data_IF_835830735748
#
_entry.id   IF_835830735748
#
_cell.length_a   1.000
_cell.length_b   1.000
_cell.length_c   1.000
_cell.angle_alpha   90.00
_cell.angle_beta   90.00
_cell.angle_gamma   90.00
#
_symmetry.space_group_name_H-M   'P 1'
#
loop_
_entity.id
_entity.type
_entity.pdbx_description
1 polymer ?
#
# COMPACT_ATOMS: atom_id res chain seq x y z
N UNK A 1 33.38 -4.19 -12.06
CA UNK A 1 32.67 -3.23 -11.21
C UNK A 1 31.42 -3.62 -10.21
N UNK A 2 31.55 -3.74 -9.05
CA UNK A 2 30.43 -3.99 -8.00
C UNK A 2 29.43 -3.48 -7.53
N UNK A 3 28.34 -3.60 -6.96
CA UNK A 3 26.84 -3.31 -6.98
C UNK A 3 26.88 -2.95 -5.53
N UNK A 4 26.49 -1.05 -5.66
CA UNK A 4 25.73 -0.45 -3.85
C UNK A 4 24.29 -0.94 -3.92
N UNK A 5 23.91 -2.11 -2.79
CA UNK A 5 22.67 -1.81 -2.32
C UNK A 5 22.29 -1.01 -1.28
N UNK A 6 20.83 -0.68 -1.23
CA UNK A 6 20.84 -0.50 0.42
C UNK A 6 20.05 -1.42 0.69
N UNK A 7 20.62 -1.57 2.96
CA UNK A 7 20.10 -2.21 3.47
C UNK A 7 18.63 -1.74 4.41
N UNK A 8 18.13 -3.24 4.95
CA UNK A 8 16.97 -2.51 5.49
C UNK A 8 17.59 -1.51 6.54
N UNK A 9 16.70 -0.49 7.22
CA UNK A 9 17.44 0.58 8.90
C UNK A 9 17.31 -0.93 9.92
N UNK A 10 18.48 -0.69 10.51
CA UNK A 10 19.03 -1.73 11.68
C UNK A 10 20.42 -2.60 11.33
N UNK A 11 20.53 -3.14 10.20
CA UNK A 11 21.26 -3.76 9.50
C UNK A 11 22.70 -3.31 9.69
N UNK A 12 23.47 -3.62 9.33
CA UNK A 12 25.19 -3.32 9.79
C UNK A 12 25.47 -2.94 8.48
N UNK A 13 26.62 -2.00 8.06
CA UNK A 13 26.89 -2.02 7.05
C UNK A 13 27.69 -2.74 6.39
N UNK A 14 27.79 -2.96 4.92
CA UNK A 14 28.09 -4.37 4.76
C UNK A 14 29.62 -4.39 3.23
N UNK A 15 30.44 -4.90 3.45
CA UNK A 15 31.22 -5.29 2.06
C UNK A 15 31.48 -6.49 1.62
N UNK A 16 31.15 -7.23 0.66
CA UNK A 16 31.40 -8.49 0.03
C UNK A 16 32.28 -8.33 -1.05
N UNK A 17 33.27 -9.45 -0.95
CA UNK A 17 34.55 -9.44 -1.90
C UNK A 17 34.03 -10.42 -2.66
N UNK A 18 33.81 -10.31 -4.52
CA UNK A 18 33.69 -11.42 -5.13
C UNK A 18 35.12 -11.39 -6.08
N UNK A 19 35.21 -12.58 -6.86
CA UNK A 19 36.44 -12.71 -7.44
C UNK A 19 37.90 -13.12 -7.38
N UNK A 20 39.00 -12.62 -8.13
CA UNK A 20 40.40 -13.08 -7.96
C UNK A 20 41.17 -12.44 -8.71
N UNK A 21 42.49 -11.82 -8.00
CA UNK A 21 43.00 -10.72 -9.03
C UNK A 21 43.72 -11.09 -10.04
N UNK A 22 43.34 -10.06 -10.98
CA UNK A 22 43.06 -8.89 -10.92
C UNK A 22 41.72 -8.31 -10.89
N UNK A 23 40.81 -9.47 -11.04
CA UNK A 23 39.26 -9.19 -11.23
C UNK A 23 38.59 -8.92 -9.61
N UNK A 24 39.23 -8.38 -8.64
CA UNK A 24 38.48 -8.41 -7.76
C UNK A 24 37.10 -6.98 -7.34
N UNK A 25 35.95 -7.76 -7.19
CA UNK A 25 34.58 -7.18 -7.13
C UNK A 25 34.20 -6.76 -5.80
N UNK A 26 33.91 -5.31 -5.49
CA UNK A 26 33.69 -5.13 -4.01
C UNK A 26 32.12 -4.88 -3.94
N UNK A 27 30.90 -5.60 -3.60
CA UNK A 27 29.62 -5.16 -3.32
C UNK A 27 29.75 -4.52 -2.01
N UNK A 28 28.75 -3.48 -2.30
CA UNK A 28 28.47 -2.57 0.07
C UNK A 28 27.38 -2.63 -0.37
N UNK A 29 26.60 -2.53 1.15
CA UNK A 29 25.74 -2.59 1.64
C UNK A 29 24.94 -1.58 2.70
N UNK A 30 25.12 -0.63 1.91
CA UNK A 30 24.66 0.55 2.65
C UNK A 30 23.29 0.67 3.76
N UNK A 31 23.21 0.74 4.90
CA UNK A 31 21.99 0.51 5.86
C UNK A 31 21.08 1.66 5.67
N UNK A 32 19.88 1.83 5.17
CA UNK A 32 18.61 2.37 4.76
C UNK A 32 18.33 2.93 6.03
N UNK A 33 17.15 4.04 5.56
CA UNK A 33 16.40 4.90 6.84
C UNK A 33 14.55 3.31 7.11
N UNK A 34 14.59 2.75 5.91
CA UNK A 34 13.62 1.91 6.39
C UNK A 34 13.54 0.26 6.36
N UNK A 35 12.45 -0.19 7.26
CA UNK A 35 12.88 -1.01 8.01
C UNK A 35 12.85 -2.01 6.54
N UNK A 36 12.93 -3.51 6.93
CA UNK A 36 13.06 -4.85 6.59
C UNK A 36 11.56 -4.50 5.40
N UNK A 37 12.22 -4.90 4.69
CA UNK A 37 10.55 -4.89 3.68
C UNK A 37 9.92 -6.46 3.66
N UNK A 38 8.39 -6.85 4.15
CA UNK A 38 7.89 -7.94 4.14
C UNK A 38 7.58 -8.74 2.98
N UNK A 39 8.93 -9.81 2.62
CA UNK A 39 8.24 -10.23 0.85
C UNK A 39 7.45 -10.93 0.67
N UNK A 40 7.01 -11.61 1.65
CA UNK A 40 5.50 -12.32 1.31
C UNK A 40 4.60 -12.06 2.09
N UNK A 41 4.36 -10.62 2.31
CA UNK A 41 2.82 -9.38 2.75
C UNK A 41 3.32 -8.60 1.63
N UNK A 42 1.61 -8.24 1.69
CA UNK A 42 1.14 -7.56 0.28
C UNK A 42 0.57 -6.26 0.78
N UNK A 43 0.78 -4.74 0.35
CA UNK A 43 -0.11 -3.97 0.28
C UNK A 43 -0.71 -3.59 -0.87
N UNK A 44 -2.32 -4.09 -0.63
CA UNK A 44 -3.05 -3.71 -1.55
C UNK A 44 -3.97 -2.33 -1.82
N UNK A 45 -3.74 -1.66 -2.56
CA UNK A 45 -4.27 -0.53 -2.37
C UNK A 45 -4.93 0.35 -3.44
N UNK A 46 -6.36 0.65 -3.82
CA UNK A 46 -6.50 1.69 -5.23
C UNK A 46 -7.85 2.01 -5.23
N UNK A 47 -8.34 1.90 -5.93
CA UNK A 47 -9.76 2.48 -6.26
C UNK A 47 -10.87 2.08 -7.23
N UNK A 48 -11.98 1.91 -6.49
CA UNK A 48 -13.26 0.85 -6.99
C UNK A 48 -14.37 1.70 -6.80
N UNK A 49 -14.88 1.96 -8.22
CA UNK A 49 -16.12 2.26 -8.69
C UNK A 49 -17.50 1.36 -7.73
N UNK A 50 -18.49 2.09 -7.86
CA UNK A 50 -19.46 1.39 -6.94
C UNK A 50 -20.17 -0.01 -8.00
N UNK A 51 -19.45 0.09 -9.14
CA UNK A 51 -20.08 -0.98 -10.01
C UNK A 51 -19.00 -2.09 -10.04
N UNK A 52 -18.24 -2.46 -8.90
CA UNK A 52 -17.06 -3.31 -9.13
C UNK A 52 -17.48 -3.93 -7.24
N UNK A 53 -17.92 -3.03 -6.65
CA UNK A 53 -18.29 -3.62 -5.45
C UNK A 53 -19.44 -4.34 -5.26
N UNK A 54 -20.39 -4.38 -6.27
CA UNK A 54 -21.89 -5.08 -6.37
C UNK A 54 -22.91 -3.99 -6.86
N UNK A 55 -22.31 -3.14 -7.47
CA UNK A 55 -23.36 -1.97 -7.95
C UNK A 55 -24.31 -1.30 -6.90
N UNK A 56 -24.05 -1.15 -6.05
CA UNK A 56 -24.70 -0.25 -4.82
C UNK A 56 -24.01 -0.01 -3.61
N UNK A 57 -24.44 1.17 -2.95
CA UNK A 57 -23.44 1.54 -2.09
C UNK A 57 -23.07 0.21 -0.74
N UNK A 58 -22.08 -0.43 -0.63
CA UNK A 58 -22.35 -1.68 0.78
C UNK A 58 -21.35 -0.61 1.75
N UNK A 59 -21.35 -1.54 3.11
CA UNK A 59 -20.39 -1.28 4.58
C UNK A 59 -18.84 -2.25 3.83
N UNK A 60 -18.21 -1.39 4.31
CA UNK A 60 -16.70 -1.86 4.19
C UNK A 60 -16.65 -3.10 4.68
N UNK A 61 -17.53 -3.62 5.80
CA UNK A 61 -17.13 -4.91 6.09
C UNK A 61 -17.90 -5.82 5.14
N UNK A 62 -18.46 -5.73 4.41
CA UNK A 62 -19.66 -6.07 3.23
C UNK A 62 -18.25 -6.47 2.38
N UNK A 63 -16.83 -5.73 2.07
CA UNK A 63 -16.26 -5.97 1.20
C UNK A 63 -15.73 -7.36 1.05
N UNK A 64 -15.62 -7.88 -0.13
CA UNK A 64 -14.90 -9.27 -0.06
C UNK A 64 -13.77 -9.54 -0.94
N UNK A 65 -12.86 -10.71 -0.01
CA UNK A 65 -10.95 -10.68 -0.87
C UNK A 65 -11.22 -10.77 -2.29
N UNK A 66 -12.47 -11.32 -3.10
CA UNK A 66 -12.62 -11.35 -4.87
C UNK A 66 -12.81 -10.06 -5.23
N UNK A 67 -13.84 -8.81 -4.30
CA UNK A 67 -13.84 -7.78 -4.83
C UNK A 67 -12.47 -7.30 -5.22
N UNK A 68 -11.18 -7.10 -4.37
CA UNK A 68 -10.21 -6.71 -4.49
C UNK A 68 -9.26 -7.29 -5.64
N UNK A 69 -9.10 -8.95 -4.94
CA UNK A 69 -8.19 -9.36 -5.88
C UNK A 69 -8.51 -9.77 -7.60
N UNK A 70 -10.18 -9.47 -7.92
CA UNK A 70 -10.34 -9.51 -9.32
C UNK A 70 -9.86 -8.40 -9.77
N UNK A 71 -9.31 -7.58 -9.48
CA UNK A 71 -8.81 -5.84 -9.91
C UNK A 71 -7.61 -5.99 -10.02
N UNK A 72 -7.14 -7.01 -9.52
CA UNK A 72 -5.22 -6.82 -9.88
C UNK A 72 -4.66 -6.60 -11.99
N UNK A 73 -6.03 -7.16 -12.03
CA UNK A 73 -5.10 -7.16 -13.59
C UNK A 73 -5.81 -6.21 -14.43
N UNK A 74 -7.19 -5.76 -13.90
CA UNK A 74 -7.67 -4.38 -14.65
C UNK A 74 -6.75 -3.25 -14.05
N UNK A 75 -5.93 -3.32 -13.14
CA UNK A 75 -4.66 -2.24 -12.41
C UNK A 75 -5.57 -1.19 -11.65
N UNK A 76 -6.65 -1.59 -11.39
CA UNK A 76 -7.56 -0.51 -10.39
C UNK A 76 -7.31 -0.80 -8.66
N UNK A 77 -6.77 -2.07 -8.82
CA UNK A 77 -5.92 -2.39 -6.90
C UNK A 77 -4.41 -2.68 -7.40
N UNK A 78 -3.49 -2.09 -7.31
CA UNK A 78 -2.01 -2.40 -7.20
C UNK A 78 -1.85 -2.90 -5.57
N UNK A 79 -0.81 -4.20 -6.04
CA UNK A 79 -0.49 -5.13 -5.02
C UNK A 79 1.10 -5.09 -4.92
N UNK A 80 1.65 -4.27 -3.74
CA UNK A 80 2.96 -4.31 -3.75
C UNK A 80 3.37 -4.83 -2.54
N UNK A 81 5.06 -5.18 -2.56
CA UNK A 81 5.50 -6.06 -1.12
C UNK A 81 5.47 -5.07 0.28
N UNK A 82 4.68 -5.61 1.15
CA UNK A 82 4.69 -4.65 2.28
C UNK A 82 6.23 -3.59 2.69
N UNK A 83 5.52 -2.61 2.91
CA UNK A 83 6.34 -1.89 2.87
C UNK A 83 6.01 -0.48 3.71
N UNK A 84 6.56 0.62 4.19
CA UNK A 84 6.36 2.19 4.62
C UNK A 84 5.73 2.67 3.03
N UNK A 85 4.39 3.66 3.04
CA UNK A 85 4.44 4.44 1.90
C UNK A 85 3.98 5.68 2.50
N UNK A 86 5.53 6.67 1.78
CA UNK A 86 5.48 8.13 2.21
C UNK A 86 4.35 8.58 1.84
N UNK A 87 3.91 8.64 0.34
CA UNK A 87 2.81 9.39 -0.07
C UNK A 87 2.92 8.55 -1.82
N UNK A 88 1.54 7.90 -1.74
CA UNK A 88 0.28 7.56 -3.22
C UNK A 88 -0.74 7.99 -3.18
N UNK A 89 -0.63 8.47 -4.58
CA UNK A 89 -2.03 9.20 -4.71
C UNK A 89 -2.96 8.08 -5.57
N UNK A 90 -4.33 8.11 -4.95
CA UNK A 90 -5.43 7.60 -5.41
C UNK A 90 -6.10 7.99 -6.62
N UNK A 91 -5.29 9.11 -7.46
CA UNK A 91 -5.98 9.45 -8.48
C UNK A 91 -6.00 10.86 -8.54
N UNK A 92 -6.43 11.44 -9.81
CA UNK A 92 -6.64 13.19 -9.97
C UNK A 92 -8.20 13.66 -10.02
N UNK A 93 -8.63 14.95 -9.67
CA UNK A 93 -9.55 15.10 -9.84
C UNK A 93 -10.23 15.07 -10.60
N UNK A 94 -9.82 14.84 -12.01
CA UNK A 94 -10.93 14.22 -13.29
C UNK A 94 -10.35 12.80 -13.42
N UNK A 95 -9.78 12.30 -12.26
CA UNK A 95 -10.20 10.64 -12.78
C UNK A 95 -10.95 10.11 -11.61
N UNK A 96 -11.59 11.14 -10.42
CA UNK A 96 -12.04 10.57 -9.19
C UNK A 96 -13.68 10.68 -9.30
N UNK A 97 -14.46 9.96 -8.85
CA UNK A 97 -16.12 9.77 -9.21
C UNK A 97 -16.45 9.90 -7.68
N UNK A 98 -17.90 10.82 -7.59
CA UNK A 98 -18.20 10.43 -6.41
C UNK A 98 -19.04 9.18 -6.02
N UNK A 99 -18.90 8.54 -4.72
CA UNK A 99 -19.31 7.03 -4.73
C UNK A 99 -17.99 5.99 -4.95
N UNK A 100 -16.72 6.49 -5.52
CA UNK A 100 -15.39 6.02 -5.65
C UNK A 100 -15.52 4.97 -3.82
N UNK A 101 -14.91 4.08 -3.72
CA UNK A 101 -13.85 3.37 -2.90
C UNK A 101 -12.36 3.56 -2.63
N UNK A 102 -11.90 4.32 -1.80
CA UNK A 102 -10.80 3.98 -1.40
C UNK A 102 -10.54 2.89 -1.23
N UNK A 103 -10.08 1.86 -1.24
CA UNK A 103 -9.38 0.66 -0.72
C UNK A 103 -7.86 0.54 -0.40
N UNK A 104 -8.08 0.01 1.05
CA UNK A 104 -6.16 -0.50 1.52
C UNK A 104 -6.29 -1.23 2.17
N UNK A 105 -5.78 -2.14 2.03
CA UNK A 105 -5.53 -3.49 3.03
C UNK A 105 -4.45 -3.60 2.83
N UNK A 106 -3.60 -3.69 4.36
CA UNK A 106 -2.25 -3.48 4.98
C UNK A 106 -2.18 -4.72 5.76
N UNK A 107 -1.05 -5.73 6.17
CA UNK A 107 -0.64 -6.24 7.27
C UNK A 107 -1.19 -5.65 8.68
N UNK A 108 -1.46 -6.27 9.54
CA UNK A 108 -1.90 -5.96 11.22
C UNK A 108 -0.48 -5.00 11.83
N UNK A 109 0.68 -5.12 10.88
CA UNK A 109 1.87 -4.71 11.47
C UNK A 109 1.60 -3.22 11.10
N UNK A 110 1.16 -2.59 10.08
CA UNK A 110 1.06 -1.30 9.11
C UNK A 110 -0.35 -0.61 9.42
N UNK A 111 -0.24 0.65 9.84
CA UNK A 111 -1.12 1.38 9.79
C UNK A 111 -1.81 2.38 8.41
N UNK A 112 -2.75 2.74 7.90
CA UNK A 112 -3.03 3.37 6.87
C UNK A 112 -3.68 4.77 7.12
N UNK A 113 -3.61 5.85 6.03
CA UNK A 113 -3.86 6.88 6.73
C UNK A 113 -3.85 7.81 5.00
N UNK A 114 -5.15 8.95 5.36
CA UNK A 114 -5.32 10.04 4.50
C UNK A 114 -4.10 11.02 4.45
N UNK A 115 -3.32 11.47 3.74
CA UNK A 115 -2.69 12.21 3.82
C UNK A 115 -3.15 13.70 2.83
N UNK A 116 -3.43 14.95 3.14
CA UNK A 116 -3.74 16.37 3.00
C UNK A 116 -3.26 16.81 1.59
N UNK A 117 -1.81 15.92 1.09
CA UNK A 117 -0.68 16.10 0.26
C UNK A 117 0.34 17.46 0.71
N UNK A 118 -0.35 17.49 1.77
CA UNK A 118 0.61 18.49 2.66
C UNK A 118 1.62 18.26 3.69
N UNK A 119 1.42 16.97 3.96
CA UNK A 119 2.05 16.21 4.81
C UNK A 119 0.99 15.52 6.07
N UNK A 120 -0.21 16.28 6.49
CA UNK A 120 -1.12 15.96 7.63
C UNK A 120 -1.64 14.83 7.66
N UNK A 121 -1.76 14.05 8.31
CA UNK A 121 -2.34 12.25 8.55
C UNK A 121 -3.23 12.58 8.56
N UNK A 122 -4.52 11.97 8.66
CA UNK A 122 -6.20 11.70 8.86
C UNK A 122 -6.61 10.19 8.97
N UNK A 123 -7.19 10.04 9.59
CA UNK A 123 -8.02 8.64 9.98
C UNK A 123 -9.23 8.48 8.23
N UNK A 124 -9.53 7.10 7.94
CA UNK A 124 -10.68 7.02 7.12
C UNK A 124 -12.05 7.24 7.97
N UNK A 125 -12.42 8.24 6.81
CA UNK A 125 -14.08 8.56 7.22
C UNK A 125 -15.13 7.23 7.63
N UNK A 126 -15.59 6.91 8.79
CA UNK A 126 -16.40 5.30 8.89
C UNK A 126 -17.64 5.99 8.83
N UNK A 127 -18.14 6.91 9.28
CA UNK A 127 -19.80 7.50 9.56
C UNK A 127 -20.55 6.96 8.20
N UNK A 128 -20.25 7.21 6.53
CA UNK A 128 -21.13 7.05 5.76
C UNK A 128 -20.95 5.79 4.72
N UNK A 129 -19.73 4.61 4.90
CA UNK A 129 -19.58 3.52 4.58
C UNK A 129 -17.80 3.73 4.81
N UNK A 130 -16.98 3.50 5.56
CA UNK A 130 -15.89 3.71 5.80
C UNK A 130 -15.17 2.11 6.80
N UNK A 131 -13.59 2.10 6.43
CA UNK A 131 -13.13 1.56 7.43
C UNK A 131 -11.78 1.88 7.82
N UNK A 132 -11.16 2.09 9.08
CA UNK A 132 -10.29 2.07 9.54
C UNK A 132 -9.24 0.96 10.36
N UNK A 133 -9.26 0.32 9.85
CA UNK A 133 -8.85 -0.91 10.44
C UNK A 133 -9.54 -2.49 10.64
N UNK A 134 -10.59 -2.88 10.14
CA UNK A 134 -11.44 -3.64 10.24
C UNK A 134 -11.03 -4.94 9.67
N UNK A 135 -11.45 -6.57 10.23
CA UNK A 135 -10.41 -7.52 9.64
C UNK A 135 -10.98 -8.09 8.08
N UNK A 136 -9.98 -8.34 7.52
CA UNK A 136 -10.19 -9.26 6.36
C UNK A 136 -9.35 -10.30 5.74
N UNK A 137 -9.96 -11.29 5.08
CA UNK A 137 -8.97 -12.21 4.65
C UNK A 137 -8.51 -12.17 3.14
N UNK A 138 -7.16 -11.96 3.19
CA UNK A 138 -6.92 -12.16 1.68
C UNK A 138 -5.90 -12.97 1.09
N UNK A 139 -6.08 -14.18 0.31
CA UNK A 139 -5.32 -14.56 -0.09
C UNK A 139 -4.75 -16.03 0.97
N UNK A 140 -6.01 -16.18 2.27
CA UNK A 140 -5.85 -17.16 2.92
C UNK A 140 -4.86 -16.24 3.93
N UNK A 141 -4.35 -14.98 4.31
CA UNK A 141 -3.59 -14.41 4.96
C UNK A 141 -4.90 -13.04 5.92
N UNK A 142 -4.38 -12.61 7.13
CA UNK A 142 -4.77 -11.44 7.85
C UNK A 142 -4.88 -10.64 7.71
N UNK A 143 -5.23 -9.48 7.01
CA UNK A 143 -5.56 -7.80 6.56
C UNK A 143 -6.16 -6.92 7.54
N UNK A 144 -5.54 -5.82 7.74
CA UNK A 144 -6.75 -4.95 7.83
C UNK A 144 -6.72 -3.99 6.95
N UNK A 145 -8.33 -3.69 6.57
CA UNK A 145 -9.06 -3.05 5.52
C UNK A 145 -9.11 -1.42 6.56
N UNK A 146 -8.68 -0.55 5.32
CA UNK A 146 -8.96 0.98 5.73
C UNK A 146 -9.49 1.41 4.30
N UNK A 147 -10.51 2.33 4.75
CA UNK A 147 -11.21 2.91 3.28
C UNK A 147 -12.26 3.95 3.41
N UNK A 148 -12.74 4.80 2.36
CA UNK A 148 -13.96 5.44 2.55
C UNK A 148 -14.02 5.65 1.29
N UNK A 149 -15.79 6.05 1.10
CA UNK A 149 -16.29 6.40 0.12
C UNK A 149 -16.15 7.82 -0.49
N UNK A 150 -15.59 7.86 -1.18
CA UNK A 150 -15.45 9.38 -1.90
C UNK A 150 -16.82 9.94 -2.00
N UNK A 151 -17.28 11.07 -1.11
CA UNK A 151 -17.96 12.30 -1.36
C UNK A 151 -18.01 12.93 -2.34
N UNK A 152 -16.81 13.46 -2.76
CA UNK A 152 -16.57 14.37 -3.89
C UNK A 152 -15.76 14.10 -4.58
N UNK A 153 -15.21 14.62 -5.71
CA UNK A 153 -13.99 14.58 -6.97
C UNK A 153 -12.90 15.44 -6.14
N UNK A 154 -11.72 14.33 -5.90
CA UNK A 154 -10.84 15.11 -5.12
C UNK A 154 -9.52 14.25 -5.26
N UNK A 155 -8.22 14.75 -4.97
CA UNK A 155 -6.82 14.34 -4.69
C UNK A 155 -7.06 13.97 -3.30
N UNK A 156 -6.62 12.45 -3.66
CA UNK A 156 -6.29 12.13 -2.16
C UNK A 156 -4.90 11.17 -2.21
N UNK A 157 -4.28 11.29 -0.95
CA UNK A 157 -2.97 10.70 -1.06
C UNK A 157 -3.33 9.73 0.41
N UNK A 158 -2.59 8.14 0.24
CA UNK A 158 -1.84 7.50 1.43
C UNK A 158 -0.86 7.87 1.67
N UNK A 159 -1.30 7.42 2.69
CA UNK A 159 0.54 7.33 4.17
C UNK A 159 -0.05 5.81 4.84
N UNK A 160 1.34 4.91 4.80
CA UNK A 160 1.05 3.96 5.23
C UNK A 160 2.28 3.61 6.65
N UNK A 161 2.60 3.36 7.48
CA UNK A 161 3.24 3.40 8.61
C UNK A 161 3.50 2.03 9.09
#
# INVERSE_FOLDING_TARGET
MGTVSTLPLGQDATVTMTGTFPDVVLNFGIPGTQPAQEIDKFIYYGRLPIADVGGSVIQYSAITADMITSHLTDNKINKIPASKLEKVCFGEEDETAIGDYLIVAVPANYTAYIQDGFGSTSTFFEEIAGANGIDITLESAQYKLYGQILSAKCKVFLYVE
#
